data_IF_687661744509
#
_entry.id   IF_687661744509
#
_cell.length_a   1.000
_cell.length_b   1.000
_cell.length_c   1.000
_cell.angle_alpha   90.00
_cell.angle_beta   90.00
_cell.angle_gamma   90.00
#
_symmetry.space_group_name_H-M   'P 1'
#
loop_
_entity.id
_entity.type
_entity.pdbx_description
1 polymer ?
#
# COMPACT_ATOMS: atom_id res chain seq x y z
N UNK A 1 8.48 -22.81 6.91
CA UNK A 1 7.99 -21.86 6.57
C UNK A 1 8.30 -20.36 7.45
N UNK A 2 7.89 -19.16 7.09
CA UNK A 2 8.35 -18.03 8.04
C UNK A 2 7.18 -17.49 8.16
N UNK A 3 6.53 -17.21 9.29
CA UNK A 3 5.32 -16.42 10.27
C UNK A 3 5.83 -14.78 9.96
N UNK A 4 5.41 -13.92 9.59
CA UNK A 4 6.00 -12.21 9.61
C UNK A 4 4.77 -11.83 10.07
N UNK A 5 5.16 -10.62 10.62
CA UNK A 5 4.81 -9.37 11.08
C UNK A 5 5.10 -8.56 10.92
N UNK A 6 3.62 -7.01 10.60
CA UNK A 6 4.27 -5.87 11.06
C UNK A 6 5.52 -5.23 11.82
N UNK A 7 6.20 -4.52 10.51
CA UNK A 7 7.31 -3.92 11.50
C UNK A 7 8.41 -5.21 10.75
N UNK A 8 8.34 -6.65 10.47
CA UNK A 8 9.33 -7.65 10.17
C UNK A 8 10.54 -6.89 9.09
N UNK A 9 11.72 -6.89 9.26
CA UNK A 9 12.42 -6.48 8.48
C UNK A 9 13.63 -7.36 7.52
N UNK A 10 13.55 -7.85 6.37
CA UNK A 10 14.54 -8.35 5.87
C UNK A 10 15.45 -8.08 4.65
N UNK A 11 16.78 -8.83 4.79
CA UNK A 11 17.52 -8.41 4.36
C UNK A 11 17.60 -8.55 2.04
N UNK A 12 16.27 -8.37 2.06
CA UNK A 12 15.78 -8.71 0.75
C UNK A 12 15.89 -7.55 -0.11
N UNK A 13 17.08 -7.43 -1.03
CA UNK A 13 16.74 -6.39 -2.64
C UNK A 13 17.31 -4.85 -1.93
N UNK A 14 17.78 -4.95 -0.26
CA UNK A 14 18.22 -3.56 0.07
C UNK A 14 17.38 -2.92 1.06
N UNK A 15 16.85 -4.31 1.98
CA UNK A 15 15.95 -4.06 3.03
C UNK A 15 14.54 -4.07 2.18
N UNK A 16 13.82 -5.34 3.02
CA UNK A 16 12.35 -5.09 2.88
C UNK A 16 11.49 -4.84 3.96
N UNK A 17 10.51 -4.33 4.41
CA UNK A 17 10.11 -4.18 5.74
C UNK A 17 8.12 -4.65 5.65
N UNK A 18 8.12 -5.13 6.36
CA UNK A 18 6.49 -5.57 6.12
C UNK A 18 5.53 -4.29 6.72
N UNK A 19 4.50 -3.72 5.80
CA UNK A 19 3.73 -3.32 7.04
C UNK A 19 2.39 -3.78 6.44
N UNK A 20 1.17 -4.19 8.00
CA UNK A 20 0.34 -4.65 7.52
C UNK A 20 -0.64 -3.79 7.46
N UNK A 21 -1.54 -4.22 6.54
CA UNK A 21 -2.57 -2.81 5.89
C UNK A 21 -3.80 -3.84 5.81
N UNK A 22 -4.23 -3.94 6.93
CA UNK A 22 -5.91 -4.83 6.87
C UNK A 22 -6.70 -4.21 6.45
N UNK A 23 -7.93 -4.64 6.10
CA UNK A 23 -9.26 -3.70 5.11
C UNK A 23 -9.77 -4.69 4.07
N UNK A 24 -8.48 -4.49 3.10
CA UNK A 24 -9.22 -5.93 1.79
C UNK A 24 -9.49 -7.21 2.33
N UNK A 25 -8.33 -7.68 3.02
CA UNK A 25 -8.51 -8.84 3.87
C UNK A 25 -7.76 -8.88 5.57
N UNK A 26 -8.54 -9.29 6.64
CA UNK A 26 -7.38 -9.65 7.50
C UNK A 26 -5.90 -9.21 7.68
N UNK A 27 -5.16 -10.35 6.66
CA UNK A 27 -4.37 -10.77 6.81
C UNK A 27 -3.05 -10.04 5.37
N UNK A 28 -4.03 -8.49 5.30
CA UNK A 28 -3.58 -7.86 3.58
C UNK A 28 -1.78 -7.43 4.56
N UNK A 29 -1.02 -7.27 3.87
CA UNK A 29 0.24 -6.87 3.68
C UNK A 29 0.87 -5.86 2.65
N UNK A 30 1.50 -4.60 2.77
CA UNK A 30 2.18 -4.17 1.89
C UNK A 30 3.96 -4.54 1.58
N UNK A 31 4.78 -4.68 1.07
CA UNK A 31 5.61 -4.87 1.28
C UNK A 31 6.62 -3.03 0.43
N UNK A 32 7.32 -2.69 1.76
CA UNK A 32 7.81 -1.21 1.45
C UNK A 32 9.62 -1.79 1.55
N UNK A 33 9.94 -0.88 -0.07
CA UNK A 33 11.70 -1.21 0.01
C UNK A 33 12.29 -0.22 0.09
N UNK A 34 12.78 0.62 1.45
CA UNK A 34 12.96 1.76 1.29
C UNK A 34 14.58 2.41 0.67
N UNK A 35 15.46 1.57 0.20
CA UNK A 35 16.77 1.88 -0.36
C UNK A 35 15.99 1.85 -1.65
N UNK A 36 15.29 1.00 -2.44
CA UNK A 36 14.45 1.27 -3.80
C UNK A 36 13.78 2.13 -4.08
N UNK A 37 13.26 2.98 -3.11
CA UNK A 37 11.78 3.70 -3.23
C UNK A 37 10.56 3.28 -3.56
N UNK A 38 10.38 1.45 -3.20
CA UNK A 38 9.21 0.62 -3.95
C UNK A 38 8.41 0.38 -2.74
N UNK A 39 6.80 0.65 -3.10
CA UNK A 39 6.05 0.02 -2.33
C UNK A 39 5.20 -0.64 -3.03
N UNK A 40 4.96 -1.98 -2.42
CA UNK A 40 3.94 -3.02 -3.27
C UNK A 40 3.11 -3.30 -2.25
N UNK A 41 1.40 -2.69 -2.92
CA UNK A 41 0.35 -2.63 -2.07
C UNK A 41 -0.68 -3.57 -2.32
N UNK A 42 -0.46 -4.63 -3.23
CA UNK A 42 -1.43 -5.65 -3.46
C UNK A 42 -2.80 -5.28 -3.95
N UNK A 43 -4.40 -5.31 -3.26
CA UNK A 43 -5.01 -5.17 -3.61
C UNK A 43 -5.72 -3.88 -2.18
N UNK A 44 -4.47 -3.49 -1.72
CA UNK A 44 -5.15 -2.45 -0.94
C UNK A 44 -5.62 -0.99 -1.33
N UNK A 45 -5.48 -0.77 -2.54
CA UNK A 45 -5.08 0.25 -3.34
C UNK A 45 -5.49 -0.16 -4.88
N UNK A 46 -6.15 0.70 -5.43
CA UNK A 46 -6.83 0.36 -7.12
C UNK A 46 -5.87 1.66 -7.77
N UNK A 47 -5.44 1.50 -9.45
CA UNK A 47 -5.23 2.56 -9.99
C UNK A 47 -6.16 2.04 -11.43
N UNK A 48 -7.27 3.23 -11.18
CA UNK A 48 -8.35 3.05 -12.66
C UNK A 48 -8.42 5.00 -12.85
N UNK A 49 -8.29 4.42 -14.53
CA UNK A 49 -8.45 6.32 -15.51
C UNK A 49 -7.27 6.52 -15.13
N UNK A 50 -6.06 6.70 -14.28
CA UNK A 50 -5.55 7.48 -14.17
C UNK A 50 -5.22 7.69 -12.98
N UNK A 51 -6.25 7.65 -11.74
CA UNK A 51 -6.53 8.23 -10.20
C UNK A 51 -6.33 6.63 -9.16
N UNK A 52 -5.98 6.87 -8.53
CA UNK A 52 -6.05 6.10 -7.27
C UNK A 52 -7.35 6.45 -6.51
N UNK A 53 -8.02 4.86 -6.36
CA UNK A 53 -8.82 4.44 -5.62
C UNK A 53 -9.01 3.66 -4.48
N UNK A 54 -9.85 3.42 -3.43
CA UNK A 54 -9.81 2.55 -2.16
C UNK A 54 -10.34 1.08 -3.06
N UNK A 55 -9.56 0.26 -2.42
CA UNK A 55 -9.84 -1.31 -2.79
C UNK A 55 -11.04 -1.69 -2.62
N UNK A 56 -11.47 -2.67 -4.12
CA UNK A 56 -13.28 -2.81 -4.94
C UNK A 56 -13.73 -3.04 -3.68
N UNK A 57 -15.02 -2.46 -3.51
CA UNK A 57 -15.68 -2.60 -2.29
C UNK A 57 -16.14 -4.09 -2.05
N UNK A 58 -16.86 -4.90 -3.65
CA UNK A 58 -17.23 -6.01 -3.24
C UNK A 58 -16.45 -6.99 -2.51
N UNK A 59 -14.95 -6.73 -2.53
CA UNK A 59 -13.98 -7.10 -2.58
C UNK A 59 -12.91 -7.27 -1.22
N UNK A 60 -13.22 -5.93 -0.56
CA UNK A 60 -12.99 -5.61 0.71
C UNK A 60 -13.61 -6.46 1.85
N UNK A 61 -13.26 -6.34 2.97
CA UNK A 61 -13.84 -7.13 4.25
C UNK A 61 -14.53 -5.65 5.05
N UNK A 62 -13.53 -4.79 5.05
CA UNK A 62 -13.76 -3.40 6.41
C UNK A 62 -13.04 -2.64 5.19
N UNK A 63 -14.14 -1.37 4.75
CA UNK A 63 -13.86 0.01 3.92
C UNK A 63 -13.25 0.67 5.12
N UNK A 64 -13.44 1.04 6.30
CA UNK A 64 -12.89 1.72 7.15
C UNK A 64 -11.63 1.40 7.61
N UNK A 65 -11.40 0.26 7.80
CA UNK A 65 -10.26 -0.28 8.32
C UNK A 65 -8.94 0.01 6.62
N UNK A 66 -9.32 0.04 5.65
CA UNK A 66 -8.41 -0.29 4.27
C UNK A 66 -8.25 1.45 4.42
N UNK A 67 -9.11 2.48 4.39
CA UNK A 67 -8.73 3.36 4.97
C UNK A 67 -8.12 4.48 5.68
N UNK A 68 -8.02 3.34 6.68
CA UNK A 68 -6.64 3.61 7.40
C UNK A 68 -5.53 3.12 7.34
N UNK A 69 -5.62 2.28 6.82
CA UNK A 69 -4.22 1.25 6.01
C UNK A 69 -3.52 2.21 5.07
N UNK A 70 -4.65 2.97 4.01
CA UNK A 70 -4.03 3.51 2.94
C UNK A 70 -3.28 4.93 3.27
N UNK A 71 -3.91 5.54 4.99
CA UNK A 71 -2.98 6.83 5.24
C UNK A 71 -1.96 6.46 5.87
N UNK A 72 -1.85 5.13 6.75
CA UNK A 72 -0.50 4.71 7.06
C UNK A 72 0.32 4.49 6.19
N UNK A 73 0.43 3.88 5.00
CA UNK A 73 1.01 3.83 3.63
C UNK A 73 1.70 5.36 3.22
N UNK A 74 0.75 6.81 3.34
CA UNK A 74 0.96 7.76 3.15
C UNK A 74 1.89 8.47 3.89
N UNK A 75 2.63 7.67 4.93
CA UNK A 75 3.59 8.40 5.73
C UNK A 75 4.83 7.50 5.66
N UNK A 76 4.74 6.83 4.33
CA UNK A 76 6.28 6.81 3.69
C UNK A 76 6.72 7.13 2.77
N UNK A 77 8.01 6.98 2.41
CA UNK A 77 8.81 7.86 1.61
C UNK A 77 9.22 6.86 0.50
N UNK A 78 8.27 7.04 -0.82
CA UNK A 78 8.71 5.62 -2.27
C UNK A 78 8.37 6.57 -3.09
N UNK A 79 9.21 6.67 -4.58
CA UNK A 79 8.49 6.85 -5.53
C UNK A 79 8.09 5.95 -6.50
N UNK A 80 7.65 4.81 -6.35
CA UNK A 80 7.33 3.56 -7.27
C UNK A 80 6.46 3.34 -6.31
N UNK A 81 4.71 3.14 -6.95
CA UNK A 81 3.70 2.45 -6.34
C UNK A 81 3.35 1.12 -7.17
N UNK A 82 3.27 -0.03 -6.64
CA UNK A 82 2.76 -1.43 -7.17
C UNK A 82 2.04 -2.21 -6.92
N UNK A 83 0.67 -2.74 -7.70
CA UNK A 83 -0.74 -2.53 -7.37
C UNK A 83 -0.77 -4.63 -8.09
N UNK A 84 -1.82 -5.11 -7.55
CA UNK A 84 -1.86 -6.19 -7.91
C UNK A 84 -2.48 -6.40 -9.47
N UNK A 85 -2.99 -5.59 -10.19
CA UNK A 85 -3.73 -5.20 -10.99
C UNK A 85 -3.50 -4.26 -12.23
N UNK A 86 -2.92 -3.34 -11.53
CA UNK A 86 -3.09 -1.90 -12.40
C UNK A 86 -1.54 -1.70 -12.38
N UNK A 87 -1.62 -0.81 -13.24
CA UNK A 87 -0.01 -0.15 -14.10
C UNK A 87 0.56 0.36 -12.58
N UNK A 88 1.90 0.23 -12.40
CA UNK A 88 2.78 1.06 -11.29
C UNK A 88 2.73 2.45 -11.76
N UNK A 89 2.38 3.65 -10.40
CA UNK A 89 2.75 4.70 -10.51
C UNK A 89 4.01 4.86 -9.90
N UNK A 90 4.80 5.19 -11.69
CA UNK A 90 6.44 5.85 -11.22
C UNK A 90 6.70 7.17 -11.47
N UNK A 91 7.45 7.86 -10.39
CA UNK A 91 7.68 8.82 -9.74
C UNK A 91 6.88 9.31 -9.26
N UNK A 92 6.86 10.37 -8.46
CA UNK A 92 6.26 11.15 -7.09
C UNK A 92 4.81 9.95 -6.99
N UNK A 93 5.31 9.05 -6.55
CA UNK A 93 4.21 7.97 -5.85
C UNK A 93 3.72 8.36 -4.80
N UNK A 94 4.65 8.64 -3.66
CA UNK A 94 4.26 8.90 -2.00
C UNK A 94 3.72 10.51 -1.86
N UNK A 95 3.78 11.36 -3.18
CA UNK A 95 2.50 12.51 -3.10
C UNK A 95 1.37 12.50 -3.56
N UNK A 96 1.65 11.47 -4.59
CA UNK A 96 0.03 11.33 -4.81
C UNK A 96 -0.84 10.05 -3.74
N UNK A 97 -0.10 9.82 -3.15
CA UNK A 97 -0.90 8.50 -2.57
C UNK A 97 -1.38 9.36 -0.98
N UNK A 98 -0.35 10.73 -0.92
CA UNK A 98 -0.85 11.80 0.45
C UNK A 98 -1.55 12.55 0.33
N UNK A 99 -1.85 12.70 -1.02
CA UNK A 99 -3.22 13.46 -1.90
C UNK A 99 -4.00 12.87 -1.83
N UNK A 100 -4.33 11.71 -2.47
CA UNK A 100 -5.23 10.58 -1.69
C UNK A 100 -5.67 10.34 -0.31
N UNK A 101 -4.82 10.09 0.08
CA UNK A 101 -4.96 9.75 1.83
C UNK A 101 -5.55 10.90 2.57
N UNK A 102 -5.44 12.12 2.14
CA UNK A 102 -6.25 13.34 2.75
C UNK A 102 -7.81 13.03 1.71
N UNK A 103 -8.19 12.83 0.71
CA UNK A 103 -10.07 12.78 0.14
C UNK A 103 -10.48 11.36 0.59
N UNK A 104 -9.98 10.70 1.82
CA UNK A 104 -10.98 9.68 2.18
C UNK A 104 -11.31 10.48 3.08
N UNK A 105 -12.50 10.00 3.26
CA UNK A 105 -13.73 10.00 4.43
C UNK A 105 -12.90 9.26 5.43
N UNK A 106 -13.30 10.22 6.70
CA UNK A 106 -12.99 10.00 7.94
C UNK A 106 -12.85 8.70 8.68
#
# INVERSE_FOLDING_TARGET
>A
DVYIRDGDEFPALGGMRIIHVPGHTPGSIALHFPERGVLIVGDAMQHRFGRLMPPHRLFTRDMAQAAASIRRLAELDFDTLCFSHFRPIVRDADLKVREFARSLPA
#
